data_IF_904250389388
#
_entry.id   IF_904250389388
#
_cell.length_a   1.000
_cell.length_b   1.000
_cell.length_c   1.000
_cell.angle_alpha   90.00
_cell.angle_beta   90.00
_cell.angle_gamma   90.00
#
_symmetry.space_group_name_H-M   'P 1'
#
loop_
_entity.id
_entity.type
_entity.pdbx_description
1 polymer ?
#
# COMPACT_ATOMS: atom_id res chain seq x y z
N UNK A 1 -10.56 -8.48 -9.31
CA UNK A 1 -10.53 -9.61 -9.15
C UNK A 1 -9.50 -9.48 -10.59
N UNK A 2 -8.67 -10.43 -10.66
CA UNK A 2 -7.82 -10.25 -11.98
C UNK A 2 -8.27 -9.49 -13.31
N UNK A 3 -9.32 -10.04 -13.85
CA UNK A 3 -10.03 -9.24 -14.43
C UNK A 3 -10.15 -7.89 -14.33
N UNK A 4 -10.58 -7.52 -13.47
CA UNK A 4 -10.64 -5.88 -13.39
C UNK A 4 -9.62 -5.00 -13.22
N UNK A 5 -8.19 -5.79 -13.17
CA UNK A 5 -6.69 -4.94 -12.84
C UNK A 5 -6.29 -5.25 -14.57
N UNK A 6 -7.02 -5.87 -15.79
CA UNK A 6 -6.63 -6.17 -17.32
C UNK A 6 -7.42 -5.02 -18.03
N UNK A 7 -8.51 -4.79 -16.97
CA UNK A 7 -9.56 -3.62 -17.76
C UNK A 7 -8.86 -2.19 -17.61
N UNK A 8 -8.21 -1.56 -16.06
CA UNK A 8 -7.89 -0.97 -15.71
C UNK A 8 -6.43 -0.56 -16.58
N UNK A 9 -5.47 -1.44 -16.64
CA UNK A 9 -4.33 -1.39 -17.32
C UNK A 9 -4.46 -1.22 -19.12
N UNK A 10 -5.65 -1.49 -19.74
CA UNK A 10 -6.06 -1.30 -21.11
C UNK A 10 -6.60 0.51 -21.28
N UNK A 11 -7.39 0.87 -19.96
CA UNK A 11 -7.97 1.89 -20.38
C UNK A 11 -6.44 2.71 -19.64
N UNK A 12 -5.60 3.21 -19.03
CA UNK A 12 -4.46 3.55 -18.91
C UNK A 12 -3.74 3.83 -19.75
N UNK A 13 -3.62 2.66 -20.45
CA UNK A 13 -2.85 2.34 -22.48
C UNK A 13 -3.44 3.75 -23.12
N UNK A 14 -4.79 3.73 -23.06
CA UNK A 14 -5.84 4.32 -23.96
C UNK A 14 -5.47 5.09 -23.46
N UNK A 15 -5.83 6.46 -22.31
CA UNK A 15 -5.24 7.76 -21.87
C UNK A 15 -3.94 8.27 -22.04
N UNK A 16 -3.03 6.81 -22.26
CA UNK A 16 -1.71 7.83 -22.87
C UNK A 16 -1.50 8.26 -23.83
N UNK A 17 -2.22 6.78 -25.09
CA UNK A 17 -2.15 7.04 -26.31
C UNK A 17 -3.23 8.24 -26.70
N UNK A 18 -3.80 8.82 -26.31
CA UNK A 18 -4.80 9.95 -26.05
C UNK A 18 -3.96 11.50 -25.77
N UNK A 19 -3.74 11.07 -24.50
CA UNK A 19 -2.76 12.24 -24.17
C UNK A 19 -1.37 12.57 -25.11
N UNK A 20 -0.75 11.41 -25.59
CA UNK A 20 0.53 11.31 -26.49
C UNK A 20 -0.06 12.55 -27.91
N UNK A 21 -0.99 12.20 -28.26
CA UNK A 21 -1.87 12.49 -29.51
C UNK A 21 -2.51 14.00 -29.39
N UNK A 22 -2.62 14.38 -28.33
CA UNK A 22 -3.27 16.21 -28.12
C UNK A 22 -2.19 16.72 -28.36
N UNK A 23 -0.90 16.39 -28.26
CA UNK A 23 0.09 17.14 -28.47
C UNK A 23 0.58 18.23 -29.56
N UNK A 24 -0.21 17.68 -30.69
CA UNK A 24 0.43 18.18 -32.08
C UNK A 24 1.33 17.95 -32.72
N UNK A 25 2.21 16.98 -32.16
CA UNK A 25 4.05 16.59 -32.46
C UNK A 25 3.40 16.31 -34.34
N UNK A 26 2.13 15.69 -34.65
CA UNK A 26 2.50 14.53 -35.66
C UNK A 26 2.96 13.33 -36.01
N UNK A 27 3.03 12.80 -34.40
CA UNK A 27 2.73 11.43 -33.83
C UNK A 27 1.25 10.82 -34.60
N UNK A 28 1.47 9.73 -35.06
CA UNK A 28 1.07 8.47 -35.37
C UNK A 28 0.99 7.34 -34.15
N UNK A 29 -0.02 6.85 -33.41
CA UNK A 29 -0.01 5.85 -32.75
C UNK A 29 -0.10 4.33 -33.89
N UNK A 30 1.02 3.69 -33.90
CA UNK A 30 0.63 2.24 -34.53
C UNK A 30 0.08 1.17 -33.90
N UNK A 31 0.90 0.63 -33.26
CA UNK A 31 0.40 -0.50 -32.62
C UNK A 31 1.23 -0.67 -30.77
N UNK A 32 0.97 -1.49 -30.02
CA UNK A 32 1.16 -2.14 -28.52
C UNK A 32 2.38 -3.34 -28.63
N UNK A 33 3.51 -3.21 -28.91
CA UNK A 33 4.11 -4.55 -29.40
C UNK A 33 4.02 -5.24 -28.15
N UNK A 34 4.16 -5.23 -27.04
CA UNK A 34 4.35 -5.83 -25.89
C UNK A 34 3.82 -5.09 -24.79
N UNK A 35 2.57 -6.06 -23.61
CA UNK A 35 2.14 -5.34 -22.47
C UNK A 35 2.36 -6.37 -21.53
N UNK A 36 3.02 -6.33 -20.26
CA UNK A 36 3.06 -7.22 -19.19
C UNK A 36 2.40 -6.61 -18.14
N UNK A 37 1.86 -7.23 -17.20
CA UNK A 37 1.09 -6.91 -15.92
C UNK A 37 1.74 -8.09 -14.83
N UNK A 38 2.35 -7.48 -14.02
CA UNK A 38 2.92 -8.26 -13.25
C UNK A 38 1.78 -7.72 -11.41
N UNK A 39 1.48 -9.50 -11.55
CA UNK A 39 0.39 -9.01 -10.05
C UNK A 39 1.12 -10.04 -8.99
N UNK A 40 1.42 -9.75 -7.50
CA UNK A 40 1.36 -10.69 -6.44
C UNK A 40 -0.16 -10.46 -5.40
N UNK A 41 -0.51 -11.45 -5.07
CA UNK A 41 -1.51 -12.01 -3.91
C UNK A 41 -1.26 -11.43 -2.71
N UNK A 42 -1.69 -10.26 -2.83
CA UNK A 42 -1.69 -9.55 -1.25
C UNK A 42 -2.27 -10.22 -0.42
N UNK A 43 -1.92 -10.88 0.52
CA UNK A 43 -2.42 -11.58 1.98
C UNK A 43 -2.08 -10.25 2.81
N UNK A 44 -3.13 -10.05 3.26
CA UNK A 44 -3.08 -8.88 4.75
C UNK A 44 -2.85 -9.43 5.60
N UNK A 45 -1.78 -9.30 6.49
CA UNK A 45 -1.67 -9.63 7.88
C UNK A 45 -3.00 -10.25 8.75
N UNK A 46 -3.16 -10.81 9.30
CA UNK A 46 -4.63 -11.15 9.72
C UNK A 46 -4.85 -10.03 11.09
N UNK A 47 -6.22 -9.31 10.96
CA UNK A 47 -6.55 -8.22 11.57
C UNK A 47 -6.42 -8.66 13.13
N UNK A 48 -5.72 -7.84 13.82
CA UNK A 48 -5.34 -7.92 15.57
C UNK A 48 -5.78 -6.55 16.41
N UNK A 49 -6.05 -6.98 17.21
CA UNK A 49 -5.94 -6.29 18.45
C UNK A 49 -4.98 -6.16 19.31
N UNK A 50 -5.08 -5.43 20.69
CA UNK A 50 -4.42 -5.52 21.57
C UNK A 50 -3.15 -6.57 21.81
N UNK A 51 -2.23 -7.25 21.85
CA UNK A 51 -1.49 -8.69 22.58
C UNK A 51 -0.59 -8.48 23.59
N UNK A 52 -0.96 -9.16 24.53
CA UNK A 52 -0.56 -9.35 25.98
C UNK A 52 1.08 -9.49 25.87
N UNK A 53 1.95 -8.41 26.05
CA UNK A 53 3.33 -8.58 26.03
C UNK A 53 3.92 -9.92 27.03
N UNK A 54 4.59 -11.00 26.68
CA UNK A 54 5.41 -11.84 27.57
C UNK A 54 6.24 -10.76 29.00
N UNK A 55 6.14 -11.68 29.51
CA UNK A 55 6.58 -11.12 31.32
C UNK A 55 7.57 -10.69 31.14
N UNK A 56 8.93 -11.20 30.26
CA UNK A 56 10.18 -10.90 29.98
C UNK A 56 10.23 -9.83 29.67
N UNK A 57 9.41 -8.87 28.08
CA UNK A 57 9.46 -7.88 27.31
C UNK A 57 8.94 -6.91 28.48
N UNK A 58 7.67 -7.10 28.77
CA UNK A 58 7.05 -6.25 29.77
C UNK A 58 8.05 -5.34 30.74
N UNK A 59 8.72 -6.26 31.31
CA UNK A 59 9.62 -6.01 32.49
C UNK A 59 11.05 -4.83 31.93
N UNK A 60 10.95 -5.35 30.24
CA UNK A 60 12.02 -4.66 29.69
C UNK A 60 11.78 -2.79 29.65
N UNK A 61 10.77 -2.66 29.30
CA UNK A 61 9.68 -1.56 29.04
C UNK A 61 10.35 -0.18 27.82
N UNK A 62 10.85 -1.42 26.94
CA UNK A 62 12.02 -0.62 25.86
C UNK A 62 10.93 -1.18 24.54
N UNK A 63 9.62 -1.65 24.49
CA UNK A 63 8.84 -2.03 23.94
C UNK A 63 7.52 -0.81 24.05
N UNK A 64 6.98 -0.37 22.81
CA UNK A 64 5.70 0.69 23.44
C UNK A 64 4.25 -0.30 22.65
N UNK A 65 3.53 -0.77 23.48
CA UNK A 65 2.78 -2.24 23.79
C UNK A 65 1.37 -1.32 23.33
N UNK A 66 0.29 -1.14 22.03
CA UNK A 66 -0.49 -0.21 22.08
C UNK A 66 -1.58 -1.13 22.32
N UNK A 67 -2.69 -0.59 23.26
CA UNK A 67 -3.57 -0.74 23.50
C UNK A 67 -4.89 -0.16 22.64
N UNK A 68 -5.34 -1.25 21.91
CA UNK A 68 -6.30 -1.29 21.03
C UNK A 68 -7.59 -1.94 21.00
N UNK A 69 -8.93 -1.12 20.62
CA UNK A 69 -9.69 -3.03 20.84
C UNK A 69 -10.78 -2.66 19.39
N UNK A 70 -10.06 -2.05 18.51
CA UNK A 70 -10.88 -2.47 17.09
C UNK A 70 -9.61 -3.49 16.66
N UNK A 71 -9.46 -4.11 15.08
CA UNK A 71 -8.83 -4.74 14.48
C UNK A 71 -7.46 -3.96 13.67
N UNK A 72 -7.00 -2.69 14.14
CA UNK A 72 -6.00 -1.95 13.53
C UNK A 72 -5.05 -1.80 14.31
N UNK A 73 -4.65 -2.98 15.18
CA UNK A 73 -2.99 -2.98 15.72
C UNK A 73 -1.97 -2.11 14.72
N UNK A 74 -1.44 -3.17 14.06
CA UNK A 74 -0.50 -2.51 12.99
C UNK A 74 -0.79 -1.21 12.56
N UNK A 75 -2.04 -0.73 12.22
CA UNK A 75 -2.23 0.50 12.02
C UNK A 75 -1.50 1.70 12.73
N UNK A 76 -2.12 1.35 14.14
CA UNK A 76 -1.85 2.11 15.55
C UNK A 76 -0.46 2.11 15.38
N UNK A 77 0.46 0.81 15.12
CA UNK A 77 2.21 0.60 15.48
C UNK A 77 2.46 1.60 14.56
N UNK A 78 2.24 1.79 13.49
CA UNK A 78 2.82 2.58 12.42
C UNK A 78 2.12 4.04 12.79
N UNK A 79 1.07 4.35 12.72
CA UNK A 79 1.04 5.87 13.37
C UNK A 79 1.92 6.32 14.73
N UNK A 80 1.86 5.74 15.68
CA UNK A 80 2.64 5.78 16.87
C UNK A 80 4.27 5.52 16.23
N UNK A 81 4.70 5.10 15.23
CA UNK A 81 6.03 5.36 14.72
C UNK A 81 6.28 6.86 14.15
N UNK A 82 5.22 7.22 13.06
CA UNK A 82 5.30 7.97 12.22
C UNK A 82 4.96 9.41 13.04
N UNK A 83 4.55 9.64 14.24
CA UNK A 83 3.95 10.54 15.38
C UNK A 83 4.23 10.67 16.14
N UNK A 84 5.50 10.57 17.00
CA UNK A 84 5.99 10.94 18.23
C UNK A 84 5.08 11.89 18.80
N UNK A 85 4.65 11.31 19.79
CA UNK A 85 4.47 12.67 21.09
C UNK A 85 5.61 12.47 22.30
N UNK A 86 6.02 13.68 21.74
CA UNK A 86 7.26 14.49 23.18
C UNK A 86 8.48 13.79 22.70
N UNK A 87 9.52 14.88 22.81
CA UNK A 87 10.71 15.35 22.15
C UNK A 87 11.76 13.96 22.40
N UNK A 88 12.24 13.78 21.08
CA UNK A 88 13.36 12.84 20.42
C UNK A 88 14.17 14.07 21.87
N UNK A 89 14.85 13.17 22.67
CA UNK A 89 16.08 13.42 22.84
C UNK A 89 17.01 12.61 23.00
#
# INVERSE_FOLDING_TARGET
MIGDHIEQAFDKIKESVDEFLKNASGWVFDSVIHMELKTATYHPLAPSSYIPLPSKLAAKKALINIKNTDQKYFIWSVLAALHPFGKKC
#
